data_IF_026395488903
#
_entry.id   IF_026395488903
#
_cell.length_a   1.000
_cell.length_b   1.000
_cell.length_c   1.000
_cell.angle_alpha   90.00
_cell.angle_beta   90.00
_cell.angle_gamma   90.00
#
_symmetry.space_group_name_H-M   'P 1'
#
loop_
_entity.id
_entity.type
_entity.pdbx_description
1 polymer ?
#
# COMPACT_ATOMS: atom_id res chain seq x y z
N UNK A 1 11.27 23.25 -5.16
CA UNK A 1 11.08 22.13 -4.80
C UNK A 1 9.94 21.44 -5.34
N UNK A 2 9.10 21.12 -5.81
CA UNK A 2 7.69 20.28 -5.85
C UNK A 2 7.42 18.87 -5.72
N UNK A 3 7.49 18.26 -4.31
CA UNK A 3 7.15 16.76 -4.55
C UNK A 3 6.13 15.98 -5.02
N UNK A 4 6.34 15.11 -5.95
CA UNK A 4 4.87 14.10 -6.15
C UNK A 4 5.62 13.20 -6.81
N UNK A 5 6.09 12.45 -5.66
CA UNK A 5 6.33 10.92 -5.01
C UNK A 5 6.07 10.56 -4.53
N UNK A 6 4.82 10.93 -3.68
CA UNK A 6 4.02 10.78 -2.56
C UNK A 6 3.56 8.87 -2.75
N UNK A 7 3.50 8.33 -3.56
CA UNK A 7 3.14 6.36 -3.81
C UNK A 7 4.39 5.71 -3.48
N UNK A 8 5.77 6.19 -3.52
CA UNK A 8 6.62 5.75 -3.05
C UNK A 8 6.69 6.04 -1.48
N UNK A 9 7.05 6.84 -0.81
CA UNK A 9 6.83 7.43 0.13
C UNK A 9 6.30 9.47 0.59
N UNK A 10 5.18 9.37 1.48
CA UNK A 10 5.32 10.88 1.78
C UNK A 10 6.33 11.48 2.22
N UNK A 11 6.98 12.79 1.96
CA UNK A 11 7.97 13.40 2.18
C UNK A 11 7.10 14.00 3.59
N UNK A 12 6.28 15.16 3.28
CA UNK A 12 5.53 15.84 3.88
C UNK A 12 5.36 14.75 5.32
N UNK A 13 4.99 15.20 6.38
CA UNK A 13 4.67 14.70 7.49
C UNK A 13 3.84 15.74 8.64
N UNK A 14 2.64 15.21 9.45
CA UNK A 14 2.10 16.45 10.52
C UNK A 14 3.33 16.50 11.75
N UNK A 15 3.81 17.48 11.71
CA UNK A 15 4.25 17.63 13.04
C UNK A 15 4.89 17.19 14.24
N UNK A 16 3.04 16.49 14.11
CA UNK A 16 3.04 15.33 15.78
C UNK A 16 3.72 14.27 15.42
N UNK A 17 4.13 14.03 14.59
CA UNK A 17 4.86 12.52 13.62
C UNK A 17 6.27 12.62 14.09
N UNK A 18 6.86 14.06 14.10
CA UNK A 18 8.21 14.26 14.29
C UNK A 18 8.53 14.02 15.88
N UNK A 19 7.64 14.88 16.66
CA UNK A 19 7.66 15.03 18.31
C UNK A 19 6.97 13.32 18.65
N UNK A 20 6.62 13.29 18.38
CA UNK A 20 6.30 11.60 18.87
C UNK A 20 7.45 10.85 19.01
N UNK A 21 7.91 10.60 17.96
CA UNK A 21 9.07 9.92 17.55
C UNK A 21 10.73 10.72 18.37
N UNK A 22 11.00 11.66 18.71
CA UNK A 22 11.85 12.32 19.10
C UNK A 22 11.47 12.01 20.90
N UNK A 23 10.04 12.42 21.55
CA UNK A 23 9.45 11.70 22.64
C UNK A 23 10.04 10.68 23.01
N UNK A 24 9.51 9.35 21.91
CA UNK A 24 9.95 7.78 22.46
C UNK A 24 11.29 7.88 22.65
N UNK A 25 11.65 8.58 21.41
CA UNK A 25 13.49 8.18 21.68
C UNK A 25 14.08 8.53 23.31
N UNK A 26 13.67 9.43 23.94
CA UNK A 26 14.20 9.99 25.37
C UNK A 26 13.16 9.27 26.17
N UNK A 27 11.84 8.74 26.23
CA UNK A 27 11.41 7.97 27.41
C UNK A 27 10.84 6.61 26.71
N UNK A 28 10.93 6.05 26.24
CA UNK A 28 10.53 4.89 25.45
C UNK A 28 11.43 3.96 25.87
N UNK A 29 11.22 3.25 26.90
CA UNK A 29 12.26 1.63 27.00
C UNK A 29 11.84 0.47 25.99
N UNK A 30 11.90 -0.78 26.32
CA UNK A 30 11.60 -2.09 25.80
C UNK A 30 10.19 -2.49 26.57
N UNK A 31 9.38 -2.58 25.77
CA UNK A 31 7.90 -2.56 25.74
C UNK A 31 7.80 -3.97 26.08
N UNK A 32 8.65 -5.02 26.84
CA UNK A 32 8.43 -6.24 27.51
C UNK A 32 8.24 -6.31 28.96
N UNK A 33 8.49 -7.18 30.04
CA UNK A 33 7.91 -7.38 31.30
C UNK A 33 8.57 -6.11 32.30
N UNK A 34 9.17 -5.42 32.07
CA UNK A 34 9.42 -4.19 32.86
C UNK A 34 8.01 -3.82 33.45
N UNK A 35 8.39 -3.29 35.27
CA UNK A 35 7.63 -2.25 35.66
C UNK A 35 8.02 -1.15 35.72
N UNK A 36 8.94 -0.52 35.18
CA UNK A 36 9.23 0.50 35.23
C UNK A 36 9.04 1.26 34.37
N UNK A 37 8.77 2.76 34.45
CA UNK A 37 7.46 3.68 33.56
C UNK A 37 8.68 3.83 31.92
N UNK A 38 9.27 3.56 31.71
CA UNK A 38 10.20 3.96 30.44
C UNK A 38 9.27 2.47 29.66
N UNK A 39 9.20 1.18 30.56
CA UNK A 39 8.53 0.05 29.78
C UNK A 39 7.41 0.32 29.66
N UNK A 40 6.49 1.08 30.70
CA UNK A 40 4.97 0.48 30.32
C UNK A 40 4.85 2.11 29.90
N UNK A 41 5.34 3.16 29.21
CA UNK A 41 5.54 3.57 28.24
C UNK A 41 5.45 3.61 26.84
N UNK A 42 6.44 2.12 26.88
CA UNK A 42 6.39 2.08 25.31
C UNK A 42 5.61 0.90 25.02
N UNK A 43 5.23 0.46 26.26
CA UNK A 43 4.12 -0.31 25.92
C UNK A 43 2.61 0.14 25.29
N UNK A 44 2.31 1.24 26.29
CA UNK A 44 0.91 2.31 25.75
C UNK A 44 1.81 2.79 24.46
N UNK A 45 2.77 3.12 23.95
CA UNK A 45 2.95 3.84 22.49
C UNK A 45 2.56 2.29 21.77
N UNK A 46 2.48 0.97 21.98
CA UNK A 46 2.24 -0.08 20.99
C UNK A 46 1.00 -0.43 20.89
N UNK A 47 0.15 -0.22 22.20
CA UNK A 47 -1.01 -0.29 22.23
C UNK A 47 -1.93 0.58 21.42
N UNK A 48 -1.54 2.01 21.41
CA UNK A 48 -2.29 3.06 21.36
C UNK A 48 -2.25 3.27 19.72
N UNK A 49 -0.82 2.97 19.09
CA UNK A 49 -0.81 2.90 17.72
C UNK A 49 -1.57 1.73 17.24
N UNK A 50 -2.26 0.66 18.14
CA UNK A 50 -3.01 -0.42 17.60
C UNK A 50 -4.43 -0.17 17.65
N UNK A 51 -4.86 0.54 18.56
CA UNK A 51 -6.09 1.14 19.10
C UNK A 51 -6.72 2.15 17.96
N UNK A 52 -5.76 3.14 16.87
CA UNK A 52 -5.56 3.98 16.21
C UNK A 52 -5.93 3.37 14.45
N UNK A 53 -5.12 2.10 14.55
CA UNK A 53 -5.22 1.21 13.61
C UNK A 53 -6.44 0.85 13.29
N UNK A 54 -7.00 -0.01 14.41
CA UNK A 54 -8.09 -0.66 14.66
C UNK A 54 -9.32 0.28 14.14
N UNK A 55 -9.77 1.25 14.73
CA UNK A 55 -10.32 2.64 14.64
C UNK A 55 -10.85 3.11 13.41
N UNK A 56 -9.20 3.04 12.78
CA UNK A 56 -9.08 3.78 11.40
C UNK A 56 -9.71 2.57 10.14
N UNK A 57 -9.15 1.22 10.29
CA UNK A 57 -9.92 0.03 9.29
C UNK A 57 -10.99 -0.49 9.86
N UNK A 58 -11.92 0.00 11.21
CA UNK A 58 -12.59 -0.94 11.72
C UNK A 58 -12.36 -2.29 11.96
N UNK A 59 -11.41 -2.10 12.66
CA UNK A 59 -11.04 -3.68 13.28
C UNK A 59 -11.95 -3.90 14.42
N UNK A 60 -12.36 -4.96 14.89
CA UNK A 60 -13.01 -5.38 15.99
C UNK A 60 -12.38 -5.60 17.48
N UNK A 61 -10.85 -6.02 16.86
CA UNK A 61 -10.14 -5.85 18.29
C UNK A 61 -8.69 -5.68 17.79
N UNK A 62 -8.07 -4.56 18.32
CA UNK A 62 -6.74 -4.02 18.36
C UNK A 62 -5.59 -5.06 18.35
N UNK A 63 -6.29 -6.43 18.56
CA UNK A 63 -4.94 -7.42 18.96
C UNK A 63 -5.39 -8.52 17.22
N UNK A 64 -6.37 -7.70 16.60
CA UNK A 64 -6.20 -8.45 15.06
C UNK A 64 -4.90 -7.47 13.98
N UNK A 65 -4.53 -6.50 14.90
CA UNK A 65 -3.68 -5.75 14.25
C UNK A 65 -1.74 -6.06 14.77
N UNK A 66 -1.32 -6.65 13.57
CA UNK A 66 -0.04 -6.94 13.65
C UNK A 66 0.93 -6.11 13.35
N UNK A 67 2.28 -5.97 14.29
CA UNK A 67 3.14 -5.30 13.39
C UNK A 67 4.28 -5.45 12.38
N UNK A 68 5.08 -5.18 11.55
CA UNK A 68 5.91 -5.51 10.48
C UNK A 68 6.94 -4.39 10.01
N UNK A 69 7.96 -4.37 9.47
CA UNK A 69 8.66 -3.37 8.92
C UNK A 69 8.02 -2.73 7.13
N UNK A 70 7.08 -3.17 7.08
CA UNK A 70 6.58 -2.70 5.44
C UNK A 70 5.55 -3.93 5.47
N UNK A 71 4.79 -3.39 4.16
CA UNK A 71 3.59 -4.02 3.52
C UNK A 71 4.15 -5.31 2.91
N UNK A 72 5.25 -4.92 3.03
CA UNK A 72 6.13 -6.71 1.89
C UNK A 72 6.19 -7.44 3.01
N UNK A 73 6.50 -7.20 3.93
CA UNK A 73 6.73 -8.15 5.32
C UNK A 73 5.45 -8.56 5.64
N UNK A 74 5.04 -7.63 5.62
CA UNK A 74 3.10 -8.49 6.30
C UNK A 74 2.63 -9.42 5.06
N UNK A 75 2.77 -9.34 3.55
CA UNK A 75 2.05 -9.79 2.52
C UNK A 75 3.11 -11.74 2.92
N UNK A 76 4.38 -11.28 3.04
CA UNK A 76 5.16 -12.58 3.22
C UNK A 76 4.84 -13.14 4.12
N UNK A 77 4.23 -12.73 5.67
CA UNK A 77 3.68 -14.07 6.34
C UNK A 77 2.07 -14.00 6.42
N UNK A 78 1.48 -13.49 6.02
CA UNK A 78 0.36 -13.85 5.96
C UNK A 78 0.27 -14.79 4.72
N UNK A 79 0.57 -14.86 3.53
CA UNK A 79 0.36 -14.95 1.67
C UNK A 79 1.47 -17.03 2.57
N UNK A 80 2.37 -16.67 3.13
CA UNK A 80 3.08 -17.82 3.51
C UNK A 80 2.84 -19.20 4.54
N UNK A 81 1.72 -17.90 5.86
CA UNK A 81 1.33 -18.80 6.53
C UNK A 81 -0.30 -19.31 6.16
N UNK A 82 -0.61 -19.29 5.80
CA UNK A 82 -2.14 -19.33 5.13
C UNK A 82 -2.04 -20.46 3.67
N UNK A 83 -1.33 -20.34 2.57
CA UNK A 83 -1.01 -21.27 1.76
C UNK A 83 -0.65 -21.75 1.95
N UNK A 84 -0.74 -23.37 1.02
CA UNK A 84 0.27 -24.53 1.11
C UNK A 84 0.13 -25.15 -0.52
N UNK A 85 0.78 -25.89 -0.33
CA UNK A 85 0.82 -26.77 -1.85
C UNK A 85 -0.04 -27.73 -2.14
N UNK A 86 -0.71 -27.23 -3.25
CA UNK A 86 -2.12 -27.98 -3.61
C UNK A 86 -3.11 -26.95 -3.38
N UNK A 87 -2.92 -25.89 -3.06
CA UNK A 87 -3.87 -24.64 -3.20
C UNK A 87 -3.63 -23.80 -4.45
N UNK A 88 -5.05 -23.42 -5.24
CA UNK A 88 -5.17 -22.50 -5.93
C UNK A 88 -5.34 -20.94 -5.66
N UNK A 89 -4.82 -19.43 -5.96
CA UNK A 89 -4.70 -18.35 -5.54
C UNK A 89 -5.15 -17.93 -7.04
N UNK A 90 -6.38 -17.05 -6.86
CA UNK A 90 -6.30 -15.81 -7.73
C UNK A 90 -6.25 -14.18 -7.44
N UNK A 91 -5.47 -14.30 -8.37
CA UNK A 91 -4.87 -12.99 -7.76
C UNK A 91 -4.80 -11.84 -9.35
N UNK A 92 -4.42 -10.75 -9.34
CA UNK A 92 -4.58 -9.99 -10.83
C UNK A 92 -2.92 -9.23 -11.40
N UNK A 93 -3.15 -8.86 -12.34
CA UNK A 93 -2.00 -8.09 -13.53
C UNK A 93 -1.56 -6.67 -12.48
N UNK A 94 -2.33 -6.62 -11.89
CA UNK A 94 -1.98 -4.99 -10.93
C UNK A 94 -1.47 -5.07 -9.63
N UNK A 95 -0.68 -6.54 -9.30
CA UNK A 95 0.16 -6.41 -7.98
C UNK A 95 1.31 -5.94 -8.31
N UNK A 96 1.54 -5.55 -6.82
CA UNK A 96 3.16 -5.05 -6.95
C UNK A 96 3.91 -6.62 -6.61
N UNK A 97 5.41 -6.57 -7.03
CA UNK A 97 6.10 -7.27 -6.73
C UNK A 97 6.39 -7.88 -5.24
N UNK A 98 5.80 -7.15 -3.99
CA UNK A 98 5.42 -7.87 -2.43
C UNK A 98 4.23 -8.72 -2.63
N UNK A 99 3.52 -9.01 -3.36
CA UNK A 99 2.70 -9.97 -3.62
C UNK A 99 3.14 -10.95 -4.58
N UNK A 100 3.36 -9.91 -5.78
CA UNK A 100 3.97 -11.07 -7.10
C UNK A 100 5.07 -12.49 -6.29
N UNK A 101 5.91 -11.85 -6.00
CA UNK A 101 7.27 -12.79 -5.28
C UNK A 101 7.02 -13.35 -4.48
N UNK A 102 6.31 -13.29 -3.63
CA UNK A 102 6.12 -14.42 -2.69
C UNK A 102 5.16 -15.27 -3.35
N UNK A 103 4.39 -14.84 -4.26
CA UNK A 103 3.09 -15.96 -4.83
C UNK A 103 3.73 -17.09 -5.65
N UNK A 104 4.98 -16.16 -6.81
CA UNK A 104 5.79 -17.34 -7.18
C UNK A 104 7.12 -17.66 -6.75
N UNK A 105 7.19 -17.62 -5.25
CA UNK A 105 7.83 -18.37 -4.36
C UNK A 105 7.05 -19.94 -3.80
N UNK A 106 5.58 -19.63 -3.53
CA UNK A 106 4.82 -20.33 -3.21
C UNK A 106 4.01 -21.24 -4.78
N UNK A 107 4.56 -20.47 -6.08
CA UNK A 107 3.86 -21.49 -6.90
C UNK A 107 5.56 -22.25 -7.13
N UNK A 108 6.74 -22.12 -6.70
CA UNK A 108 7.68 -23.07 -6.95
C UNK A 108 7.32 -24.61 -6.08
N UNK A 109 6.73 -24.24 -4.85
CA UNK A 109 6.45 -25.01 -3.70
C UNK A 109 5.75 -26.03 -3.74
N UNK A 110 4.32 -25.46 -5.19
CA UNK A 110 3.32 -26.23 -5.65
C UNK A 110 1.80 -25.66 -5.35
N UNK A 111 1.80 -24.36 -4.87
CA UNK A 111 0.47 -23.63 -5.20
C UNK A 111 0.71 -23.17 -6.28
N UNK A 112 -0.80 -23.27 -7.15
CA UNK A 112 -1.11 -22.77 -8.23
C UNK A 112 -1.32 -21.40 -8.16
N UNK A 113 -1.34 -20.53 -9.02
CA UNK A 113 -1.88 -18.76 -9.28
C UNK A 113 -2.00 -18.51 -10.93
N UNK A 114 -3.10 -17.92 -10.68
CA UNK A 114 -3.84 -17.72 -11.83
C UNK A 114 -4.11 -15.75 -11.64
N UNK A 115 -3.98 -15.14 -13.01
CA UNK A 115 -3.86 -13.61 -12.92
C UNK A 115 -5.22 -13.06 -13.59
N UNK A 116 -5.83 -12.51 -12.90
CA UNK A 116 -6.83 -11.66 -13.82
C UNK A 116 -6.53 -10.17 -14.73
N UNK A 117 -6.43 -10.01 -15.79
CA UNK A 117 -6.16 -9.42 -16.94
C UNK A 117 -6.79 -7.90 -16.46
N UNK A 118 -6.38 -6.74 -16.96
CA UNK A 118 -7.05 -5.61 -17.40
C UNK A 118 -7.48 -5.36 -19.16
N UNK A 119 -8.61 -4.48 -18.96
CA UNK A 119 -8.70 -4.20 -20.02
C UNK A 119 -7.54 -2.68 -20.52
N UNK A 120 -7.93 -2.15 -21.75
CA UNK A 120 -7.54 -1.08 -22.57
C UNK A 120 -7.44 0.10 -21.58
N UNK A 121 -7.88 0.28 -20.56
CA UNK A 121 -8.30 1.54 -19.91
C UNK A 121 -7.33 1.09 -18.41
N UNK A 122 -6.35 -0.30 -18.29
CA UNK A 122 -5.91 -0.77 -17.38
C UNK A 122 -7.09 -1.35 -15.93
N UNK A 123 -8.50 -1.44 -16.13
CA UNK A 123 -9.34 -1.65 -15.36
C UNK A 123 -9.80 -2.97 -14.79
N UNK A 124 -9.81 -3.54 -13.96
CA UNK A 124 -9.66 -5.19 -13.71
C UNK A 124 -10.73 -6.15 -14.31
N UNK A 125 -10.94 -6.70 -15.31
CA UNK A 125 -11.52 -7.76 -15.95
C UNK A 125 -11.93 -8.39 -14.94
N UNK A 126 -13.29 -8.29 -14.00
CA UNK A 126 -13.70 -8.82 -12.89
C UNK A 126 -13.99 -10.12 -13.30
N UNK A 127 -15.09 -10.50 -14.60
CA UNK A 127 -15.73 -11.29 -14.81
C UNK A 127 -14.57 -12.69 -15.36
N UNK A 128 -13.55 -12.14 -15.20
CA UNK A 128 -12.44 -13.53 -15.55
C UNK A 128 -12.51 -14.40 -13.95
N UNK A 129 -13.11 -13.61 -13.11
CA UNK A 129 -12.40 -14.94 -11.26
C UNK A 129 -13.44 -15.54 -12.08
N UNK A 130 -14.38 -15.96 -12.39
CA UNK A 130 -15.78 -17.00 -12.48
C UNK A 130 -14.81 -18.27 -13.26
N UNK A 131 -14.26 -17.39 -14.09
CA UNK A 131 -13.62 -18.75 -14.92
C UNK A 131 -12.37 -19.02 -15.13
N UNK A 132 -11.49 -18.15 -14.03
CA UNK A 132 -10.58 -19.01 -12.62
C UNK A 132 -10.61 -19.84 -11.97
N UNK A 133 -11.93 -19.96 -11.46
CA UNK A 133 -12.39 -20.62 -10.19
C UNK A 133 -11.69 -22.44 -10.47
N UNK A 134 -10.98 -22.91 -9.39
CA UNK A 134 -10.96 -24.72 -9.12
C UNK A 134 -11.59 -24.92 -8.30
N UNK A 135 -11.53 -25.84 -8.06
CA UNK A 135 -11.82 -26.75 -6.50
C UNK A 135 -10.83 -26.54 -5.44
N UNK A 136 -9.90 -26.32 -6.02
CA UNK A 136 -9.21 -25.98 -4.97
C UNK A 136 -8.40 -24.47 -4.96
N UNK A 137 -9.26 -23.48 -4.96
CA UNK A 137 -9.12 -21.97 -4.95
C UNK A 137 -9.23 -21.90 -3.59
N UNK A 138 -8.33 -20.91 -2.87
CA UNK A 138 -8.04 -20.95 -1.41
C UNK A 138 -8.49 -19.42 -1.10
N UNK A 139 -7.90 -18.64 -2.21
CA UNK A 139 -7.50 -17.13 -1.83
C UNK A 139 -8.19 -16.62 -3.37
N UNK A 140 -8.52 -15.34 -2.64
CA UNK A 140 -8.39 -14.07 -3.47
C UNK A 140 -7.64 -13.45 -3.28
N UNK A 141 -6.31 -12.24 -3.58
CA UNK A 141 -5.21 -12.15 -3.51
C UNK A 141 -5.85 -10.59 -4.62
N UNK A 142 -5.66 -9.09 -3.78
CA UNK A 142 -5.72 -8.21 -4.64
C UNK A 142 -5.04 -6.80 -4.12
N UNK A 143 -4.61 -5.85 -5.12
CA UNK A 143 -3.98 -4.82 -4.32
C UNK A 143 -5.51 -3.92 -4.62
N UNK A 144 -5.54 -3.00 -3.71
CA UNK A 144 -6.66 -2.24 -3.38
C UNK A 144 -6.76 -1.24 -4.78
N UNK A 145 -4.97 -0.92 -5.05
CA UNK A 145 -5.28 0.25 -6.32
C UNK A 145 -3.92 -0.04 -6.92
N UNK A 146 -3.47 0.05 -8.32
CA UNK A 146 -2.15 -0.11 -9.02
C UNK A 146 -1.54 1.19 -8.40
N UNK A 147 0.06 0.66 -7.75
CA UNK A 147 0.54 1.97 -7.92
C UNK A 147 1.10 2.55 -9.05
N UNK A 148 0.81 2.05 -10.14
CA UNK A 148 1.51 2.45 -11.95
C UNK A 148 0.16 3.55 -12.07
N UNK A 149 -1.01 3.04 -12.29
CA UNK A 149 -2.07 3.68 -12.74
C UNK A 149 -3.29 4.32 -11.81
N UNK A 150 -3.04 3.75 -10.30
CA UNK A 150 -3.82 4.38 -9.51
C UNK A 150 -5.09 3.95 -9.59
N UNK A 151 -5.74 3.08 -10.54
CA UNK A 151 -6.83 2.79 -11.10
C UNK A 151 -7.52 1.86 -9.79
N UNK A 152 -8.11 2.04 -8.75
CA UNK A 152 -8.47 1.39 -7.78
C UNK A 152 -9.29 -0.13 -8.02
N UNK A 153 -9.27 -0.65 -7.15
CA UNK A 153 -10.12 -2.27 -6.86
C UNK A 153 -11.28 -2.08 -6.68
N UNK A 154 -12.40 -2.12 -6.80
CA UNK A 154 -13.67 -2.47 -6.34
C UNK A 154 -13.80 -3.53 -5.46
N UNK A 155 -13.08 -3.15 -4.38
CA UNK A 155 -12.91 -4.36 -3.15
C UNK A 155 -14.57 -5.26 -2.66
N UNK A 156 -15.28 -3.97 -3.13
CA UNK A 156 -17.04 -4.78 -2.30
C UNK A 156 -17.13 -5.70 -3.66
N UNK A 157 -17.60 -5.64 -4.65
CA UNK A 157 -16.95 -6.63 -5.64
C UNK A 157 -16.33 -8.10 -5.62
N UNK A 158 -15.18 -7.46 -4.91
CA UNK A 158 -14.06 -8.71 -4.42
C UNK A 158 -13.97 -9.89 -3.55
N UNK A 159 -15.08 -8.71 -2.40
CA UNK A 159 -15.19 -8.90 -1.43
C UNK A 159 -16.80 -10.26 -1.84
N UNK A 160 -17.45 -9.51 -2.23
CA UNK A 160 -18.96 -10.83 -2.93
C UNK A 160 -18.52 -11.86 -3.37
N UNK A 161 -17.40 -11.96 -4.57
CA UNK A 161 -16.86 -12.87 -5.07
C UNK A 161 -16.42 -13.90 -4.04
N UNK A 162 -15.03 -13.34 -3.39
CA UNK A 162 -14.48 -14.41 -2.36
C UNK A 162 -15.62 -14.81 -1.70
N UNK A 163 -16.47 -14.36 -0.93
CA UNK A 163 -17.30 -14.66 0.26
C UNK A 163 -18.24 -15.88 -0.31
N UNK A 164 -19.05 -15.31 -1.53
CA UNK A 164 -19.59 -16.43 -2.17
C UNK A 164 -19.34 -17.75 -2.85
N UNK A 165 -17.49 -18.03 -2.80
CA UNK A 165 -16.84 -19.04 -3.44
C UNK A 165 -16.06 -19.20 -1.78
N UNK A 166 -16.88 -18.93 -0.42
CA UNK A 166 -16.02 -19.15 0.80
C UNK A 166 -14.24 -19.20 0.58
N UNK A 167 -13.69 -18.08 -0.03
CA UNK A 167 -12.25 -17.80 -0.45
C UNK A 167 -11.58 -16.77 0.93
N UNK A 168 -10.44 -17.04 1.35
CA UNK A 168 -9.82 -16.17 2.11
C UNK A 168 -9.78 -14.97 0.83
N UNK A 169 -9.94 -13.56 1.78
CA UNK A 169 -10.08 -12.26 0.99
C UNK A 169 -8.85 -11.36 1.52
N UNK A 170 -7.91 -11.51 0.81
CA UNK A 170 -6.61 -10.80 0.99
C UNK A 170 -6.35 -9.64 0.44
N UNK A 171 -5.90 -8.42 0.87
CA UNK A 171 -6.08 -7.02 0.42
C UNK A 171 -4.44 -6.49 0.82
N UNK A 172 -3.93 -6.47 -0.70
CA UNK A 172 -2.92 -5.47 -0.20
C UNK A 172 -2.94 -3.89 -0.40
N UNK A 173 -3.41 -3.12 0.92
CA UNK A 173 -3.61 -1.84 0.99
C UNK A 173 -2.47 -1.01 0.68
N UNK A 174 -1.06 -1.40 0.52
CA UNK A 174 -0.29 -0.13 0.60
C UNK A 174 -0.17 0.93 -0.44
N UNK A 175 -0.96 1.05 -1.34
CA UNK A 175 -1.35 2.37 -1.68
C UNK A 175 -2.99 3.02 -1.30
N UNK A 176 -3.78 2.29 -0.76
CA UNK A 176 -5.09 2.45 -0.04
C UNK A 176 -4.86 2.82 1.57
N UNK A 177 -4.37 2.04 2.20
CA UNK A 177 -4.49 2.23 3.81
C UNK A 177 -3.88 3.88 4.03
N UNK A 178 -5.17 4.55 4.54
CA UNK A 178 -5.01 5.98 4.65
C UNK A 178 -5.09 6.90 3.82
N UNK A 179 -5.64 6.34 2.30
CA UNK A 179 -5.54 7.47 1.56
C UNK A 179 -6.96 7.12 1.06
N UNK A 180 -8.21 6.10 1.28
CA UNK A 180 -8.83 6.03 1.19
C UNK A 180 -9.48 5.27 2.64
N UNK A 181 -11.13 5.04 2.72
CA UNK A 181 -11.97 4.49 3.89
C UNK A 181 -11.70 3.09 3.96
N UNK A 182 -11.65 2.56 4.72
CA UNK A 182 -11.67 0.69 4.10
C UNK A 182 -12.34 -0.07 5.51
N UNK A 183 -13.21 -0.67 5.29
CA UNK A 183 -13.90 -1.28 6.60
C UNK A 183 -14.07 -2.67 6.44
N UNK A 184 -12.84 -3.06 7.58
CA UNK A 184 -12.73 -4.79 7.39
C UNK A 184 -13.69 -5.58 7.61
N UNK A 185 -14.53 -5.06 8.83
CA UNK A 185 -15.82 -5.46 8.98
C UNK A 185 -16.97 -5.87 7.71
N UNK A 186 -17.11 -4.64 7.55
CA UNK A 186 -18.00 -4.63 6.64
C UNK A 186 -17.70 -5.30 5.24
N UNK A 187 -16.56 -5.29 4.54
CA UNK A 187 -16.17 -6.45 3.60
C UNK A 187 -16.24 -7.16 3.54
N UNK A 188 -15.74 -7.99 5.16
CA UNK A 188 -14.95 -8.99 5.44
C UNK A 188 -13.91 -9.69 5.11
N UNK A 189 -12.93 -8.54 4.86
CA UNK A 189 -12.00 -9.20 4.66
C UNK A 189 -10.86 -10.06 5.60
N UNK A 190 -10.49 -10.85 5.33
CA UNK A 190 -9.39 -12.04 6.43
C UNK A 190 -8.10 -11.02 6.66
N UNK A 191 -7.36 -10.69 5.55
CA UNK A 191 -6.27 -9.85 5.85
C UNK A 191 -6.24 -8.76 5.35
N UNK A 192 -5.80 -7.41 5.91
CA UNK A 192 -5.08 -6.06 4.92
C UNK A 192 -3.84 -6.23 5.56
N UNK A 193 -2.86 -6.32 4.62
CA UNK A 193 -1.90 -5.41 4.53
C UNK A 193 -0.87 -3.81 4.35
N UNK A 194 -0.81 -3.19 5.13
CA UNK A 194 -0.16 -2.19 4.82
C UNK A 194 1.08 -1.54 5.22
N UNK A 195 1.49 -0.56 5.00
CA UNK A 195 3.06 0.20 4.99
C UNK A 195 2.58 1.33 6.18
N UNK A 196 3.16 1.53 6.86
CA UNK A 196 3.55 3.00 7.39
C UNK A 196 3.72 4.25 6.63
N UNK A 197 4.79 4.07 5.87
CA UNK A 197 5.09 5.37 5.55
C UNK A 197 4.79 6.25 4.18
N UNK A 198 3.79 5.80 3.72
CA UNK A 198 2.74 6.04 2.28
C UNK A 198 1.93 7.05 3.20
N UNK A 199 0.92 6.61 2.58
CA UNK A 199 -0.55 7.71 3.51
C UNK A 199 -0.97 7.34 4.99
N UNK A 200 -0.42 6.44 5.55
CA UNK A 200 -0.52 6.38 6.90
C UNK A 200 0.02 7.44 7.26
N UNK A 201 1.16 8.06 7.05
CA UNK A 201 1.90 9.67 7.36
C UNK A 201 2.90 9.34 8.56
N UNK A 202 3.06 7.50 8.65
CA UNK A 202 4.19 7.16 9.40
C UNK A 202 5.51 7.44 8.91
N UNK A 203 6.81 6.83 9.82
CA UNK A 203 7.89 6.92 9.58
C UNK A 203 8.42 5.34 8.81
N UNK A 204 9.54 5.45 7.71
CA UNK A 204 10.01 3.96 6.97
C UNK A 204 10.57 3.26 8.28
N UNK A 205 9.91 1.69 7.92
CA UNK A 205 10.42 0.94 8.85
C UNK A 205 9.13 0.46 9.72
N UNK A 206 7.83 1.15 9.50
CA UNK A 206 6.32 0.40 10.06
C UNK A 206 5.67 0.12 9.03
N UNK A 207 4.88 -0.91 9.35
CA UNK A 207 3.41 -1.41 8.63
C UNK A 207 3.16 -2.52 9.43
N UNK A 208 2.45 -3.16 8.88
CA UNK A 208 1.58 -4.51 9.27
C UNK A 208 0.86 -5.48 8.55
N UNK A 209 -0.36 -5.67 8.93
CA UNK A 209 -1.48 -6.36 8.74
C UNK A 209 -2.38 -6.62 9.91
N UNK A 210 -3.77 -6.01 9.59
CA UNK A 210 -4.96 -6.74 10.14
C UNK A 210 -5.26 -8.28 9.51
N UNK A 211 -5.54 -8.93 10.62
CA UNK A 211 -5.56 -10.31 10.31
C UNK A 211 -7.30 -10.52 11.02
N UNK A 212 -8.09 -11.24 11.05
CA UNK A 212 -9.05 -11.77 10.84
C UNK A 212 -9.25 -12.49 12.14
N UNK A 213 -9.92 -12.58 13.30
CA UNK A 213 -9.66 -13.40 14.53
C UNK A 213 -9.51 -14.65 14.41
N UNK A 214 -10.68 -15.16 13.41
CA UNK A 214 -10.31 -16.62 12.93
C UNK A 214 -9.57 -16.74 12.10
N UNK A 215 -8.63 -16.40 11.30
CA UNK A 215 -7.84 -16.57 10.41
C UNK A 215 -6.53 -17.16 11.28
N UNK A 216 -6.20 -18.17 11.09
CA UNK A 216 -5.11 -18.73 11.95
C UNK A 216 -3.77 -18.53 10.46
N UNK A 217 -2.86 -17.87 11.25
CA UNK A 217 -1.34 -17.75 10.07
C UNK A 217 -0.65 -18.01 10.41
N UNK A 218 0.20 -19.01 10.15
CA UNK A 218 1.58 -20.19 10.48
C UNK A 218 2.18 -18.63 10.35
N UNK A 219 3.52 -18.88 11.61
CA UNK A 219 4.27 -16.93 11.69
C UNK A 219 5.34 -17.81 10.80
N UNK A 220 5.67 -16.44 10.04
CA UNK A 220 7.19 -16.37 9.29
C UNK A 220 8.24 -16.59 9.88
N UNK A 221 8.48 -15.95 10.79
CA UNK A 221 9.07 -15.67 11.87
C UNK A 221 8.90 -16.45 13.46
N UNK A 222 9.72 -17.07 13.73
CA UNK A 222 9.93 -17.61 15.20
C UNK A 222 10.74 -17.16 15.94
N UNK A 223 10.80 -16.70 17.66
CA UNK A 223 11.99 -16.47 17.86
C UNK A 223 11.36 -15.36 19.60
N UNK A 224 12.25 -14.02 19.94
CA UNK A 224 11.85 -13.53 21.45
C UNK A 224 10.16 -12.94 20.98
N UNK A 225 9.49 -13.71 21.97
CA UNK A 225 8.15 -13.18 22.11
C UNK A 225 8.19 -12.01 23.11
N UNK A 226 8.93 -11.96 24.24
CA UNK A 226 8.53 -11.17 25.64
C UNK A 226 7.67 -12.52 26.80
N UNK A 227 7.31 -13.63 26.13
CA UNK A 227 6.09 -14.19 26.70
C UNK A 227 6.64 -16.19 26.57
N UNK A 228 5.96 -16.57 27.87
CA UNK A 228 6.37 -18.36 27.49
C UNK A 228 7.73 -18.74 27.21
N UNK A 229 8.57 -17.86 27.78
CA UNK A 229 9.89 -17.95 27.55
C UNK A 229 10.66 -19.53 27.78
N UNK A 230 9.80 -20.53 28.21
CA UNK A 230 10.46 -22.07 28.67
C UNK A 230 9.78 -22.94 27.57
N UNK A 231 8.82 -22.39 26.76
CA UNK A 231 8.25 -22.92 25.57
C UNK A 231 8.96 -23.21 24.44
N UNK A 232 9.32 -24.47 24.57
CA UNK A 232 10.01 -24.63 22.73
C UNK A 232 9.46 -23.94 21.69
N UNK A 233 7.88 -23.99 21.81
CA UNK A 233 7.24 -23.53 20.48
C UNK A 233 7.17 -22.24 20.45
N UNK A 234 6.62 -21.36 19.57
CA UNK A 234 6.49 -19.89 19.35
C UNK A 234 5.62 -19.88 19.91
N UNK A 235 4.32 -18.99 21.14
CA UNK A 235 3.16 -18.20 21.01
C UNK A 235 2.53 -18.34 20.08
N UNK A 236 1.24 -18.95 19.62
CA UNK A 236 0.13 -18.80 18.70
C UNK A 236 -0.98 -17.85 18.99
N UNK A 237 -0.74 -16.92 19.86
CA UNK A 237 -1.61 -15.86 20.61
C UNK A 237 -1.48 -15.15 19.89
N UNK A 238 -2.22 -14.00 19.49
CA UNK A 238 -2.59 -12.97 18.29
C UNK A 238 -2.22 -11.96 19.64
N UNK A 239 -1.56 -10.78 19.46
CA UNK A 239 -0.71 -10.03 17.96
C UNK A 239 0.84 -10.97 18.17
N UNK A 240 1.14 -11.81 19.32
CA UNK A 240 2.37 -12.50 19.38
C UNK A 240 2.76 -13.29 18.56
N UNK A 241 2.11 -14.35 18.41
CA UNK A 241 1.73 -15.13 16.78
C UNK A 241 2.57 -14.37 16.11
N UNK A 242 2.77 -13.28 15.05
CA UNK A 242 3.22 -12.44 14.18
C UNK A 242 4.29 -11.53 14.29
N UNK A 243 4.21 -11.87 15.96
CA UNK A 243 5.47 -10.39 16.48
C UNK A 243 6.91 -10.79 16.86
N UNK A 244 7.51 -11.56 15.95
CA UNK A 244 8.69 -12.23 16.79
C UNK A 244 10.11 -10.67 16.69
N UNK A 245 10.56 -10.50 18.06
CA UNK A 245 11.37 -9.65 18.18
C UNK A 245 11.27 -8.66 18.94
N UNK A 246 11.55 -7.77 19.07
CA UNK A 246 11.56 -6.48 19.37
C UNK A 246 10.94 -5.24 18.92
N UNK A 247 10.15 -5.30 19.02
CA UNK A 247 9.19 -3.62 17.73
C UNK A 247 9.77 -2.47 17.81
N UNK A 248 9.83 -2.12 17.29
CA UNK A 248 10.06 -0.45 16.61
C UNK A 248 8.67 0.45 17.16
N UNK A 249 9.28 0.43 18.38
CA UNK A 249 8.76 1.59 19.31
C UNK A 249 8.74 2.84 18.94
N UNK A 250 9.76 3.72 18.45
CA UNK A 250 10.08 4.92 17.89
C UNK A 250 9.12 5.47 16.95
N UNK A 251 9.32 4.18 16.13
CA UNK A 251 8.69 4.31 14.65
C UNK A 251 7.09 4.14 14.68
N UNK A 252 6.77 3.19 15.71
CA UNK A 252 5.37 3.15 15.93
C UNK A 252 4.76 4.38 17.01
N UNK A 253 5.34 4.93 17.69
CA UNK A 253 4.95 6.54 17.48
C UNK A 253 4.69 7.18 16.59
N UNK A 254 5.50 7.66 15.54
CA UNK A 254 5.11 8.14 14.90
C UNK A 254 4.35 8.03 13.85
N UNK A 255 4.23 6.71 13.68
CA UNK A 255 2.69 6.08 13.03
C UNK A 255 1.44 6.00 13.64
N UNK A 256 1.27 6.22 15.16
CA UNK A 256 0.34 6.36 15.97
C UNK A 256 -0.28 7.95 15.77
N UNK A 257 0.80 8.67 15.55
CA UNK A 257 0.39 10.15 15.84
C UNK A 257 0.51 10.53 14.31
N UNK A 258 0.45 9.76 12.92
CA UNK A 258 -0.23 9.84 12.02
C UNK A 258 -1.36 9.24 11.53
N UNK A 259 -1.44 8.54 11.83
CA UNK A 259 -2.91 7.89 12.27
C UNK A 259 -3.79 8.44 12.96
N UNK A 260 -3.57 9.11 13.89
CA UNK A 260 -4.31 10.21 14.85
C UNK A 260 -4.77 11.64 13.58
N UNK A 261 -3.63 11.75 13.67
CA UNK A 261 -3.81 13.01 12.61
C UNK A 261 -5.02 12.62 11.20
N UNK A 262 -4.83 11.29 11.41
CA UNK A 262 -5.81 11.02 9.57
C UNK A 262 -7.06 11.14 10.23
N UNK A 263 -7.80 10.35 11.60
CA UNK A 263 -8.80 10.34 12.07
C UNK A 263 -9.50 11.45 12.35
N UNK A 264 -8.38 12.69 12.73
CA UNK A 264 -8.64 13.74 12.83
C UNK A 264 -9.40 14.66 11.60
N UNK A 265 -8.74 14.52 10.65
CA UNK A 265 -8.73 15.43 9.73
C UNK A 265 -10.13 14.35 8.52
N UNK A 266 -10.25 13.46 9.15
CA UNK A 266 -11.24 12.55 7.75
C UNK A 266 -10.53 12.41 6.77
N UNK A 267 -10.33 10.86 6.77
CA UNK A 267 -9.61 10.02 5.89
C UNK A 267 -10.43 10.91 4.27
N UNK A 268 -11.75 10.76 4.25
CA UNK A 268 -12.68 10.77 3.61
C UNK A 268 -12.53 12.16 2.15
N UNK A 269 -11.71 13.28 3.61
CA UNK A 269 -12.06 14.74 2.94
C UNK A 269 -10.34 15.13 2.67
N UNK A 270 -9.40 14.15 3.28
CA UNK A 270 -8.42 14.10 2.03
C UNK A 270 -8.05 13.06 1.16
N UNK A 271 -8.88 12.21 1.22
CA UNK A 271 -9.41 11.30 -0.63
C UNK A 271 -9.53 12.65 -1.22
N UNK A 272 -10.72 12.97 -1.14
CA UNK A 272 -11.23 14.02 -2.09
C UNK A 272 -10.41 15.04 -2.55
N UNK A 273 -9.59 16.04 -1.78
CA UNK A 273 -8.71 16.94 -1.91
C UNK A 273 -7.77 16.13 -2.68
N UNK A 274 -6.45 15.13 -2.12
CA UNK A 274 -5.94 14.34 -3.30
C UNK A 274 -6.44 13.73 -4.66
N UNK A 275 -7.70 13.37 -4.97
CA UNK A 275 -8.31 13.39 -6.08
C UNK A 275 -8.54 14.48 -6.81
N UNK A 276 -8.77 15.70 -6.29
CA UNK A 276 -8.65 17.00 -6.95
C UNK A 276 -7.49 17.46 -7.48
N UNK A 277 -6.00 17.39 -7.09
CA UNK A 277 -5.12 18.00 -7.40
C UNK A 277 -4.57 16.75 -8.37
N UNK A 278 -5.21 15.42 -8.18
CA UNK A 278 -4.65 14.53 -8.89
C UNK A 278 -5.63 14.73 -10.57
N UNK A 279 -6.27 15.15 -10.64
CA UNK A 279 -7.63 15.79 -11.56
C UNK A 279 -7.38 16.74 -11.93
N UNK A 280 -6.85 18.03 -11.02
CA UNK A 280 -6.24 19.26 -12.11
C UNK A 280 -5.20 19.07 -12.82
N UNK A 281 -4.29 18.10 -12.29
CA UNK A 281 -2.87 17.58 -12.81
C UNK A 281 -3.24 17.13 -14.68
N UNK A 282 -3.86 16.01 -13.74
CA UNK A 282 -4.76 15.27 -15.32
C UNK A 282 -5.20 16.12 -16.66
N UNK A 283 -6.01 17.28 -16.06
CA UNK A 283 -6.60 17.59 -16.85
C UNK A 283 -5.81 18.89 -17.94
N UNK A 284 -5.04 18.91 -17.70
CA UNK A 284 -4.23 19.99 -18.15
C UNK A 284 -2.85 19.25 -18.91
N UNK A 285 -2.28 18.02 -18.63
CA UNK A 285 -1.72 17.07 -19.22
C UNK A 285 -1.89 16.50 -20.47
N UNK A 286 -3.39 15.73 -20.33
CA UNK A 286 -3.96 14.57 -21.28
C UNK A 286 -4.18 15.45 -22.54
N UNK A 287 -3.80 16.93 -22.46
CA UNK A 287 -4.52 17.24 -24.24
C UNK A 287 -3.08 17.52 -24.57
N UNK A 288 -2.01 17.63 -24.37
CA UNK A 288 -0.41 18.33 -24.14
C UNK A 288 -0.01 16.97 -25.58
N UNK A 289 -0.17 17.77 -26.74
CA UNK A 289 0.85 17.04 -27.78
C UNK A 289 1.44 16.01 -27.32
N UNK A 290 1.64 14.04 -27.72
CA UNK A 290 2.59 13.53 -27.45
C UNK A 290 2.42 13.08 -26.25
N UNK A 291 2.25 13.69 -24.99
CA UNK A 291 1.63 12.81 -24.18
C UNK A 291 0.88 11.80 -23.90
N UNK A 292 1.07 10.80 -23.69
CA UNK A 292 0.06 9.40 -23.35
C UNK A 292 0.27 9.23 -21.74
N UNK A 293 -1.45 9.34 -21.53
CA UNK A 293 -1.57 8.86 -19.95
C UNK A 293 -2.47 7.63 -19.76
N UNK A 294 -2.16 6.63 -18.67
CA UNK A 294 -2.70 5.56 -18.65
C UNK A 294 -3.42 4.95 -17.17
N UNK A 295 -4.28 4.82 -17.36
CA UNK A 295 -5.44 4.11 -16.91
C UNK A 295 -6.16 5.57 -16.83
N UNK A 296 -7.67 4.97 -16.09
CA UNK A 296 -9.04 5.26 -16.31
C UNK A 296 -9.09 6.64 -15.15
N UNK A 297 -9.36 7.98 -15.08
CA UNK A 297 -9.34 9.26 -14.55
C UNK A 297 -10.48 8.76 -13.95
N UNK A 298 -11.57 8.34 -14.61
CA UNK A 298 -13.15 8.47 -14.30
C UNK A 298 -13.36 7.39 -13.46
N UNK A 299 -12.41 6.43 -13.27
CA UNK A 299 -13.06 5.24 -12.34
C UNK A 299 -12.89 5.77 -10.61
N UNK A 300 -13.85 5.37 -10.02
CA UNK A 300 -13.31 5.32 -8.78
C UNK A 300 -13.82 3.80 -7.94
N UNK A 301 -13.24 3.87 -6.64
CA UNK A 301 -12.24 4.10 -5.97
C UNK A 301 -10.68 4.69 -6.76
N UNK A 302 -9.95 5.55 -6.72
CA UNK A 302 -8.86 5.50 -7.41
C UNK A 302 -7.66 5.56 -6.48
N UNK A 303 -6.38 6.00 -6.37
CA UNK A 303 -4.98 6.29 -5.67
C UNK A 303 -5.26 7.45 -6.44
N UNK A 304 -4.56 8.89 -5.74
CA UNK A 304 -3.59 9.99 -6.09
C UNK A 304 -3.07 9.99 -7.13
N UNK A 305 -2.85 9.07 -8.31
CA UNK A 305 -1.31 9.17 -9.14
C UNK A 305 -1.82 9.21 -10.28
N UNK A 306 -1.15 10.01 -11.41
CA UNK A 306 -0.85 10.06 -12.62
C UNK A 306 0.01 9.63 -13.50
N UNK A 307 -0.19 8.26 -14.21
CA UNK A 307 0.78 7.74 -15.04
C UNK A 307 1.17 8.33 -16.45
N UNK A 308 2.09 8.48 -16.93
CA UNK A 308 2.27 9.07 -18.19
C UNK A 308 3.51 8.46 -18.96
N UNK A 309 3.72 8.95 -20.41
CA UNK A 309 5.20 9.01 -21.27
C UNK A 309 5.02 10.05 -22.16
N UNK A 310 5.77 10.51 -22.37
CA UNK A 310 5.73 11.42 -23.76
C UNK A 310 6.74 11.29 -24.49
N UNK A 311 5.97 10.98 -25.93
CA UNK A 311 6.04 10.65 -27.65
C UNK A 311 6.99 8.85 -26.50
N UNK A 312 8.05 8.53 -27.55
CA UNK A 312 8.73 7.66 -27.07
C UNK A 312 10.02 7.09 -26.23
N UNK A 313 10.02 8.85 -25.52
CA UNK A 313 10.88 9.76 -24.75
C UNK A 313 11.37 8.42 -23.59
N UNK A 314 12.29 7.93 -23.02
CA UNK A 314 12.79 7.32 -21.72
C UNK A 314 12.32 8.16 -20.50
N UNK A 315 11.37 7.04 -19.87
CA UNK A 315 10.62 7.69 -18.77
C UNK A 315 11.41 8.60 -17.66
N UNK A 316 12.82 7.73 -17.67
CA UNK A 316 13.83 8.37 -16.40
C UNK A 316 14.70 9.34 -17.01
N UNK A 317 15.02 9.95 -18.63
CA UNK A 317 15.15 10.89 -18.99
C UNK A 317 14.09 12.53 -18.90
N UNK A 318 12.61 11.95 -19.04
CA UNK A 318 11.79 13.08 -18.64
C UNK A 318 11.32 12.92 -17.29
N UNK A 319 12.11 12.16 -16.14
CA UNK A 319 11.95 12.45 -14.44
C UNK A 319 13.15 13.16 -14.08
N UNK A 320 14.61 13.08 -15.01
CA UNK A 320 15.48 13.68 -14.84
C UNK A 320 15.85 15.52 -15.00
N UNK A 321 15.04 15.19 -16.00
CA UNK A 321 14.95 17.13 -16.77
C UNK A 321 13.76 17.38 -16.14
N UNK A 322 12.97 17.02 -15.60
CA UNK A 322 11.53 17.36 -14.60
C UNK A 322 12.10 17.94 -12.86
N UNK A 323 13.31 17.42 -13.17
CA UNK A 323 13.79 17.33 -11.18
C UNK A 323 14.84 18.79 -11.83
N UNK A 324 15.77 18.48 -12.69
CA UNK A 324 17.10 19.48 -12.81
C UNK A 324 16.82 20.59 -13.14
N UNK A 325 15.51 21.29 -14.54
CA UNK A 325 15.43 22.16 -14.64
C UNK A 325 14.11 22.63 -14.46
N UNK A 326 13.23 22.05 -13.36
CA UNK A 326 11.57 22.16 -13.17
C UNK A 326 11.80 22.42 -11.51
N UNK A 327 12.55 21.32 -10.80
CA UNK A 327 12.51 20.79 -9.55
C UNK A 327 11.88 20.38 -8.85
N UNK A 328 10.88 19.53 -9.90
CA UNK A 328 9.79 18.68 -9.71
C UNK A 328 10.17 16.85 -9.46
N UNK A 329 10.23 16.62 -8.49
CA UNK A 329 10.68 14.97 -7.89
C UNK A 329 9.67 14.34 -8.09
N UNK A 330 9.67 13.54 -8.91
CA UNK A 330 8.32 12.14 -9.90
C UNK A 330 9.14 10.84 -9.50
N UNK A 331 8.50 9.96 -10.30
CA UNK A 331 9.49 8.47 -10.18
C UNK A 331 8.84 7.92 -11.31
N UNK A 332 10.65 7.29 -12.12
CA UNK A 332 10.28 6.59 -13.38
C UNK A 332 10.72 5.19 -13.52
N UNK A 333 9.91 4.79 -14.01
CA UNK A 333 10.64 2.90 -14.87
C UNK A 333 9.28 1.81 -14.33
N UNK A 334 9.44 0.83 -14.18
CA UNK A 334 8.66 -0.26 -13.97
C UNK A 334 8.04 -0.18 -12.40
N UNK A 335 8.20 0.68 -11.17
CA UNK A 335 7.43 0.83 -10.06
C UNK A 335 7.24 -0.68 -9.17
N UNK A 336 8.19 -1.73 -9.42
CA UNK A 336 7.88 -2.95 -8.98
C UNK A 336 6.55 -3.61 -9.38
N UNK A 337 5.97 -3.93 -10.55
CA UNK A 337 4.50 -3.71 -11.34
C UNK A 337 4.91 -4.65 -12.79
N UNK A 338 5.55 -5.18 -12.59
CA UNK A 338 5.79 -5.91 -14.03
C UNK A 338 4.73 -6.53 -15.21
N UNK A 339 3.71 -7.08 -14.68
CA UNK A 339 2.59 -7.60 -15.34
C UNK A 339 1.50 -6.51 -15.42
N UNK A 340 1.62 -5.35 -14.89
CA UNK A 340 0.81 -4.03 -15.62
C UNK A 340 1.78 -2.93 -16.53
N UNK A 341 2.88 -3.30 -16.55
CA UNK A 341 3.89 -2.93 -17.69
C UNK A 341 3.73 -3.96 -18.83
N UNK A 342 3.77 -4.79 -19.11
CA UNK A 342 3.40 -5.59 -19.67
C UNK A 342 1.80 -5.60 -20.60
N UNK A 343 0.78 -5.55 -19.61
CA UNK A 343 -0.68 -5.08 -20.19
C UNK A 343 -0.82 -3.96 -20.75
N UNK A 344 0.09 -2.60 -20.20
CA UNK A 344 0.40 -1.24 -20.56
C UNK A 344 1.17 -1.36 -22.12
N UNK A 345 1.86 -2.24 -22.38
CA UNK A 345 3.40 -2.38 -23.36
C UNK A 345 4.32 -0.94 -23.04
N UNK A 346 4.25 -1.17 -21.86
CA UNK A 346 5.64 0.02 -21.50
C UNK A 346 6.42 -0.95 -20.75
N UNK A 347 6.71 -2.12 -21.10
CA UNK A 347 8.20 -2.61 -20.38
C UNK A 347 9.45 -2.39 -21.13
N UNK A 348 9.47 -1.43 -21.76
CA UNK A 348 11.05 -1.33 -22.59
C UNK A 348 10.83 0.44 -21.81
N UNK A 349 10.14 1.33 -21.77
CA UNK A 349 9.91 2.45 -21.67
C UNK A 349 10.07 3.12 -19.86
N UNK A 350 9.05 2.27 -19.40
CA UNK A 350 8.61 2.37 -18.28
C UNK A 350 7.64 3.26 -18.39
N UNK A 351 7.26 4.44 -17.15
CA UNK A 351 6.36 5.27 -17.20
C UNK A 351 6.84 6.18 -16.33
N UNK A 352 6.30 7.35 -16.23
CA UNK A 352 6.64 8.81 -15.17
C UNK A 352 5.12 8.63 -14.21
N UNK A 353 5.65 8.66 -13.27
CA UNK A 353 4.11 8.34 -12.37
C UNK A 353 4.63 10.03 -11.27
N UNK A 354 3.69 10.40 -11.23
CA UNK A 354 2.84 11.70 -10.24
C UNK A 354 2.47 10.74 -9.31
N UNK A 355 2.84 11.21 -8.31
CA UNK A 355 1.34 11.19 -7.15
C UNK A 355 1.48 12.45 -5.80
N UNK A 356 -0.19 12.35 -5.83
CA UNK A 356 -0.41 13.52 -5.35
C UNK A 356 -0.79 13.62 -3.31
N UNK A 357 -0.37 14.23 -2.88
CA UNK A 357 -0.96 14.31 -1.31
C UNK A 357 -1.74 15.17 -1.01
N UNK A 358 -2.62 15.01 0.26
CA UNK A 358 -2.97 16.38 0.58
C UNK A 358 -1.92 17.47 1.33
N UNK A 359 -0.99 17.58 1.41
CA UNK A 359 0.05 18.75 1.12
C UNK A 359 0.37 19.42 0.01
N UNK A 360 0.28 18.70 -0.91
CA UNK A 360 0.53 19.77 -2.44
C UNK A 360 -0.38 20.58 -2.05
N UNK A 361 0.11 22.01 -3.34
CA UNK A 361 -1.34 22.99 -3.50
C UNK A 361 -1.32 22.91 -4.77
N UNK A 362 -2.71 23.80 -4.94
CA UNK A 362 -2.76 23.73 -6.53
C UNK A 362 -1.76 24.49 -7.48
N UNK A 363 -0.87 25.20 -7.04
CA UNK A 363 -0.30 26.03 -7.92
C UNK A 363 1.32 25.46 -7.93
N UNK A 364 1.43 24.15 -7.13
CA UNK A 364 2.73 23.33 -7.04
C UNK A 364 1.76 22.74 -8.09
N UNK A 365 1.01 21.68 -8.46
CA UNK A 365 0.29 20.79 -9.30
C UNK A 365 0.26 22.20 -10.85
N UNK A 366 -0.33 22.67 -10.93
CA UNK A 366 -0.21 23.97 -12.21
C UNK A 366 1.24 24.24 -12.61
N UNK A 367 2.37 24.34 -12.04
CA UNK A 367 3.49 24.70 -12.26
C UNK A 367 4.32 23.17 -12.85
N UNK A 368 3.68 21.96 -12.08
CA UNK A 368 4.21 20.60 -12.54
C UNK A 368 3.62 20.67 -14.09
N UNK A 369 1.99 20.29 -14.07
CA UNK A 369 1.33 20.08 -15.54
C UNK A 369 2.31 21.08 -16.63
N UNK A 370 2.10 22.12 -16.15
CA UNK A 370 2.99 23.42 -17.44
C UNK A 370 4.40 23.11 -17.46
N UNK A 371 5.31 22.34 -16.89
CA UNK A 371 6.36 21.63 -16.97
C UNK A 371 6.15 20.73 -17.62
N UNK A 372 5.26 19.55 -17.68
CA UNK A 372 5.05 18.66 -18.88
C UNK A 372 4.61 19.05 -19.86
N UNK A 373 4.00 19.72 -20.12
CA UNK A 373 3.61 20.25 -21.72
C UNK A 373 4.43 21.26 -22.30
N UNK A 374 5.68 21.73 -21.29
CA UNK A 374 6.43 22.26 -22.10
C UNK A 374 7.54 21.55 -22.58
N UNK A 375 8.06 20.46 -21.74
CA UNK A 375 9.24 19.47 -22.01
C UNK A 375 8.47 18.36 -23.21
N UNK A 376 7.14 18.28 -23.69
CA UNK A 376 6.16 17.26 -24.18
C UNK A 376 6.73 17.82 -25.78
N UNK A 377 6.77 19.60 -25.80
CA UNK A 377 6.84 19.81 -26.94
C UNK A 377 8.18 20.47 -27.45
N UNK A 378 9.26 20.47 -26.55
CA UNK A 378 10.18 20.53 -26.66
C UNK A 378 10.41 18.90 -27.59
N UNK A 379 10.02 18.17 -26.82
CA UNK A 379 10.67 16.75 -27.09
C UNK A 379 10.19 16.48 -28.28
N UNK A 380 9.22 16.46 -28.73
CA UNK A 380 8.77 16.56 -30.04
C UNK A 380 8.41 17.43 -31.26
N UNK A 381 10.02 18.41 -31.00
CA UNK A 381 10.70 18.95 -31.87
C UNK A 381 12.45 18.53 -31.92
N UNK A 382 12.67 18.32 -31.59
CA UNK A 382 13.77 17.15 -31.88
C UNK A 382 13.58 15.86 -32.71
#
# INVERSE_FOLDING_TARGET
MIYLDNAATTLHKPPQVEQAILEALHTAGNPGRGAHEPTLHAARIVLDTRLALAELFHAPDPSCIVFSANATMALNTVLNGVLHPGDHVITTVCEHNSVLRPLYRLRAQGVEVSFTGVDAAAQLCYDQWETLLHPTTRALVVTGASNVTGNGTDLARAADFAHRHGLLFIVDAAQTAGAQPIDVQQLGIDALCFTGHKALLGPQGTGGAYVRPSLRVAPLLVGGSGVHSFDEMHPLQMPTALEAGTLNVHGLAGLCAGVRWLLEQGVENLAAREAALARLFYEQVRTAPGVTVYGDMAMQPRAPIVALNIAQEDSARVADILWEDYGICVRAGAHCAPLMHKALGTVEQGVVRFSFSHFNTEQEVQQAAQAVCALAREILCE
#
